data_IF_400375094201
#
_entry.id   IF_400375094201
#
_cell.length_a   1.000
_cell.length_b   1.000
_cell.length_c   1.000
_cell.angle_alpha   90.00
_cell.angle_beta   90.00
_cell.angle_gamma   90.00
#
_symmetry.space_group_name_H-M   'P 1'
#
loop_
_entity.id
_entity.type
_entity.pdbx_description
1 polymer ?
#
# COMPACT_ATOMS: atom_id res chain seq x y z
N UNK A 1 2.95 0.38 11.46
CA UNK A 1 1.96 0.24 10.85
C UNK A 1 0.72 1.67 10.56
N UNK A 2 0.76 2.09 9.37
CA UNK A 2 0.38 3.39 9.08
C UNK A 2 -1.50 2.94 8.42
N UNK A 3 -1.65 2.12 7.88
CA UNK A 3 -2.77 1.40 7.27
C UNK A 3 -2.60 0.48 6.98
N UNK A 4 -4.08 -0.42 6.92
CA UNK A 4 -4.33 -1.93 6.40
C UNK A 4 -5.68 -1.79 5.84
N UNK A 5 -5.71 -2.93 4.21
CA UNK A 5 -6.79 -2.89 3.92
C UNK A 5 -6.33 -3.75 2.90
N UNK A 6 -7.53 -4.99 2.89
CA UNK A 6 -8.16 -5.71 1.83
C UNK A 6 -8.75 -5.51 0.59
N UNK A 7 -8.48 -6.04 -0.34
CA UNK A 7 -8.58 -5.16 -1.57
C UNK A 7 -9.44 -6.72 -2.50
N UNK A 8 -10.17 -6.48 -3.46
CA UNK A 8 -10.49 -7.85 -4.49
C UNK A 8 -9.67 -7.79 -5.67
N UNK A 9 -9.42 -8.92 -6.13
CA UNK A 9 -8.17 -8.98 -7.48
C UNK A 9 -8.70 -10.13 -8.01
N UNK A 10 -7.54 -10.44 -8.83
CA UNK A 10 -7.73 -11.74 -10.08
C UNK A 10 -8.09 -12.80 -9.14
N UNK A 11 -7.53 -13.09 -8.15
CA UNK A 11 -7.44 -14.41 -7.35
C UNK A 11 -8.93 -14.57 -6.58
N UNK A 12 -9.28 -13.63 -6.34
CA UNK A 12 -10.59 -13.21 -5.34
C UNK A 12 -11.00 -11.98 -4.71
N UNK A 13 -12.37 -12.02 -4.60
CA UNK A 13 -12.47 -10.96 -3.06
C UNK A 13 -11.91 -10.80 -2.05
N UNK A 14 -11.13 -9.72 -1.70
CA UNK A 14 -10.75 -9.68 0.06
C UNK A 14 -9.14 -10.06 -0.51
N UNK A 15 -8.65 -10.64 -1.62
CA UNK A 15 -7.77 -11.92 -1.56
C UNK A 15 -6.26 -10.77 -1.65
N UNK A 16 -6.12 -9.46 -2.00
CA UNK A 16 -5.11 -8.77 -2.06
C UNK A 16 -4.88 -7.67 -0.79
N UNK A 17 -3.94 -7.80 -0.04
CA UNK A 17 -3.62 -6.92 1.60
C UNK A 17 -2.57 -5.94 1.24
N UNK A 18 -3.48 -4.50 1.05
CA UNK A 18 -2.47 -3.50 0.70
C UNK A 18 -1.90 -3.24 2.45
N UNK A 19 -0.65 -3.14 2.96
CA UNK A 19 -0.15 -2.97 3.82
C UNK A 19 0.81 -1.44 3.75
N UNK A 20 0.76 -0.27 4.63
CA UNK A 20 1.25 1.36 4.43
C UNK A 20 2.06 1.03 6.13
N UNK A 21 2.92 1.16 5.76
CA UNK A 21 4.31 1.45 6.58
C UNK A 21 4.91 2.80 6.92
N UNK A 22 5.21 3.16 8.08
CA UNK A 22 6.71 4.17 8.29
C UNK A 22 7.75 3.37 8.14
N UNK A 23 9.12 3.96 7.57
CA UNK A 23 10.29 3.49 8.20
C UNK A 23 10.64 5.21 8.55
N UNK A 24 11.07 5.11 9.47
CA UNK A 24 11.79 6.10 10.40
C UNK A 24 13.39 6.11 9.88
N UNK A 25 14.08 7.24 8.82
CA UNK A 25 15.23 7.94 9.39
C UNK A 25 15.44 8.96 9.78
N UNK A 26 16.74 9.25 9.76
CA UNK A 26 17.25 9.90 11.12
C UNK A 26 17.00 11.89 10.68
N UNK A 27 16.41 12.01 9.69
CA UNK A 27 15.44 13.28 9.82
C UNK A 27 14.19 13.03 9.10
N UNK A 28 13.39 12.40 8.86
CA UNK A 28 12.08 12.34 8.03
C UNK A 28 11.66 10.94 8.29
N UNK A 29 10.04 11.11 8.47
CA UNK A 29 9.43 9.70 8.39
C UNK A 29 9.12 9.06 6.86
N UNK A 30 9.64 7.87 6.28
CA UNK A 30 9.21 7.60 5.02
C UNK A 30 8.20 6.75 4.88
N UNK A 31 7.21 7.00 4.10
CA UNK A 31 5.78 6.06 4.23
C UNK A 31 6.42 5.06 2.58
N UNK A 32 5.97 4.19 3.33
CA UNK A 32 6.11 2.93 1.99
C UNK A 32 5.05 1.80 2.26
N UNK A 33 4.84 1.34 0.64
CA UNK A 33 3.52 0.24 0.54
C UNK A 33 3.93 -0.79 0.14
N UNK A 34 3.03 -1.75 0.38
CA UNK A 34 3.78 -3.26 -0.37
C UNK A 34 2.00 -3.76 -0.26
N UNK A 35 1.90 -4.29 -1.36
CA UNK A 35 0.41 -5.09 -2.11
C UNK A 35 0.76 -7.01 -1.45
N UNK A 36 0.30 -7.39 -0.56
CA UNK A 36 0.73 -8.83 -0.27
C UNK A 36 -0.47 -9.56 -1.37
N UNK A 37 -0.12 -10.37 -1.87
CA UNK A 37 -1.09 -11.02 -3.46
C UNK A 37 -0.66 -12.34 -2.90
N UNK A 38 -1.51 -12.65 -1.35
CA UNK A 38 -1.39 -13.98 -0.76
C UNK A 38 -2.22 -14.27 0.69
N UNK A 39 -2.64 -14.78 0.72
CA UNK A 39 -3.00 -14.88 2.57
C UNK A 39 -1.88 -14.90 3.34
N UNK A 40 -0.65 -15.24 3.39
CA UNK A 40 0.20 -16.08 4.08
C UNK A 40 1.45 -15.22 3.87
N UNK A 41 1.02 -13.91 3.40
CA UNK A 41 2.06 -12.86 3.42
C UNK A 41 3.41 -13.53 2.90
N UNK A 42 3.45 -14.40 2.04
CA UNK A 42 4.59 -14.89 1.40
C UNK A 42 4.89 -14.33 -0.09
N UNK A 43 4.15 -13.78 -0.20
CA UNK A 43 4.41 -12.95 -2.04
C UNK A 43 3.83 -11.93 -1.91
N UNK A 44 4.37 -11.07 -2.51
CA UNK A 44 3.78 -9.26 -2.41
C UNK A 44 4.35 -8.74 -3.91
N UNK A 45 3.63 -7.92 -4.21
CA UNK A 45 4.19 -6.70 -5.14
C UNK A 45 4.96 -5.52 -4.03
N UNK A 46 6.48 -4.77 -3.96
CA UNK A 46 6.78 -3.93 -3.22
C UNK A 46 6.17 -2.52 -3.89
N UNK A 47 5.63 -1.37 -3.40
CA UNK A 47 5.38 -0.49 -4.26
C UNK A 47 6.95 0.49 -3.70
N UNK A 48 7.14 0.11 -2.86
CA UNK A 48 8.23 1.09 -2.52
C UNK A 48 8.09 2.48 -1.79
N UNK A 49 8.90 2.87 -1.45
CA UNK A 49 9.27 4.56 -1.01
C UNK A 49 7.59 5.03 -2.08
N UNK A 50 6.67 5.51 -1.17
CA UNK A 50 5.08 6.18 -1.91
C UNK A 50 5.01 7.98 -0.91
N UNK A 51 6.43 8.09 -0.30
CA UNK A 51 5.98 9.53 0.00
C UNK A 51 6.62 9.79 1.46
N UNK A 52 6.73 11.09 2.30
CA UNK A 52 7.43 11.28 3.18
C UNK A 52 6.46 11.77 4.06
N UNK A 53 6.75 11.95 5.79
CA UNK A 53 5.49 12.56 6.29
C UNK A 53 6.42 13.47 7.50
N UNK A 54 6.45 14.12 8.45
CA UNK A 54 6.83 14.65 9.26
C UNK A 54 6.38 14.14 10.56
N UNK A 55 5.45 13.74 10.56
CA UNK A 55 5.10 12.87 12.02
C UNK A 55 4.29 11.54 11.58
N UNK A 56 4.09 10.43 12.49
CA UNK A 56 3.20 9.24 12.61
C UNK A 56 2.20 10.29 12.12
N UNK A 57 1.49 10.84 12.88
CA UNK A 57 -0.22 11.64 12.59
C UNK A 57 -0.04 12.15 11.41
N UNK A 58 1.09 12.77 10.91
CA UNK A 58 0.97 13.33 9.79
C UNK A 58 0.69 12.44 8.51
N UNK A 59 1.40 11.14 8.55
CA UNK A 59 1.41 9.62 7.95
C UNK A 59 0.38 9.35 7.60
N UNK A 60 -0.39 9.12 9.28
CA UNK A 60 -1.88 8.48 8.86
C UNK A 60 -2.55 9.70 8.25
N UNK A 61 -2.85 11.17 8.55
CA UNK A 61 -3.74 11.76 7.87
C UNK A 61 -3.21 12.16 6.24
N UNK A 62 -2.20 12.05 5.60
CA UNK A 62 -1.73 11.51 4.17
C UNK A 62 -1.78 10.39 3.16
N UNK A 63 -1.80 8.93 4.34
CA UNK A 63 -1.79 7.98 3.65
C UNK A 63 -2.38 7.07 4.31
N UNK A 64 -3.40 7.23 5.68
CA UNK A 64 -4.08 6.30 6.23
C UNK A 64 -5.17 6.17 5.29
N UNK A 65 -5.79 6.20 4.42
CA UNK A 65 -6.87 6.01 3.76
C UNK A 65 -6.33 5.81 2.43
N UNK A 66 -6.91 3.92 2.25
CA UNK A 66 -6.53 3.55 1.05
C UNK A 66 -7.88 2.96 0.23
N UNK A 67 -7.73 3.82 -0.98
CA UNK A 67 -9.43 3.85 -1.96
C UNK A 67 -8.57 2.76 -2.66
N UNK A 68 -9.64 2.02 -3.22
CA UNK A 68 -10.09 0.71 -4.60
C UNK A 68 -10.95 1.05 -5.20
N UNK A 69 -10.89 1.68 -6.36
CA UNK A 69 -11.77 1.73 -7.27
C UNK A 69 -12.37 0.58 -8.58
N UNK A 70 -11.78 -0.81 -8.14
CA UNK A 70 -11.73 -1.67 -9.03
C UNK A 70 -10.60 -2.03 -10.01
N UNK A 71 -9.99 -0.96 -10.11
CA UNK A 71 -9.05 -0.84 -11.09
C UNK A 71 -8.06 -0.20 -10.44
N UNK A 72 -7.73 0.67 -9.82
CA UNK A 72 -6.40 1.38 -9.03
C UNK A 72 -6.44 1.57 -7.60
N UNK A 73 -5.48 1.60 -7.11
CA UNK A 73 -5.39 1.79 -5.16
C UNK A 73 -5.05 2.76 -5.10
N UNK A 74 -5.10 3.61 -4.45
CA UNK A 74 -4.71 5.20 -4.30
C UNK A 74 -4.83 5.23 -2.81
N UNK A 75 -3.40 6.04 -2.36
CA UNK A 75 -2.79 6.38 -1.42
C UNK A 75 -2.32 7.18 -1.13
N UNK A 76 -3.14 8.48 -0.59
CA UNK A 76 -2.63 9.98 -0.88
C UNK A 76 -2.26 10.05 -1.90
N UNK A 77 -1.05 10.84 -2.94
CA UNK A 77 -0.71 10.88 -3.42
C UNK A 77 0.14 9.65 -5.22
N UNK A 78 -0.02 9.00 -4.21
CA UNK A 78 0.37 7.37 -4.60
C UNK A 78 -0.79 6.96 -5.84
N UNK A 79 -0.42 6.13 -6.66
CA UNK A 79 -1.49 5.45 -7.40
C UNK A 79 -0.52 4.20 -8.18
N UNK A 80 -1.18 3.16 -8.09
CA UNK A 80 -1.24 1.53 -8.89
C UNK A 80 -2.36 1.16 -9.67
N UNK A 81 -2.21 0.82 -10.68
CA UNK A 81 -3.02 -0.02 -11.36
C UNK A 81 -3.05 -1.47 -11.32
N UNK A 82 -4.27 -1.83 -11.51
CA UNK A 82 -4.29 -3.53 -10.75
C UNK A 82 -3.23 -4.25 -12.14
N UNK A 83 -3.28 -4.16 -13.11
CA UNK A 83 -2.50 -4.37 -14.40
C UNK A 83 -1.13 -4.44 -13.86
N UNK A 84 -0.50 -3.49 -12.67
CA UNK A 84 0.56 -2.99 -12.83
C UNK A 84 1.47 -3.75 -11.77
N UNK A 85 0.65 -4.43 -10.56
CA UNK A 85 0.75 -5.36 -9.55
C UNK A 85 0.37 -6.97 -9.67
N UNK A 86 -0.43 -7.09 -10.61
CA UNK A 86 -0.97 -8.27 -11.10
C UNK A 86 -0.25 -8.67 -12.30
N UNK A 87 1.05 -7.79 -13.10
CA UNK A 87 1.84 -8.51 -14.14
C UNK A 87 2.35 -9.35 -13.91
N UNK A 88 2.80 -10.41 -12.91
CA UNK A 88 3.54 -11.41 -12.45
C UNK A 88 3.00 -12.47 -13.01
N UNK A 89 4.12 -13.50 -13.48
CA UNK A 89 3.78 -14.57 -14.60
C UNK A 89 4.39 -15.54 -13.61
#
# INVERSE_FOLDING_TARGET
>A
MIAFRYIDGKYGKAFYGIEVYAKENKKHLEVHAKINIDLTGGYYYDCGKIGFASSFADAKKKFGNILFDGENINIGSYRISKSEYETHR
#
